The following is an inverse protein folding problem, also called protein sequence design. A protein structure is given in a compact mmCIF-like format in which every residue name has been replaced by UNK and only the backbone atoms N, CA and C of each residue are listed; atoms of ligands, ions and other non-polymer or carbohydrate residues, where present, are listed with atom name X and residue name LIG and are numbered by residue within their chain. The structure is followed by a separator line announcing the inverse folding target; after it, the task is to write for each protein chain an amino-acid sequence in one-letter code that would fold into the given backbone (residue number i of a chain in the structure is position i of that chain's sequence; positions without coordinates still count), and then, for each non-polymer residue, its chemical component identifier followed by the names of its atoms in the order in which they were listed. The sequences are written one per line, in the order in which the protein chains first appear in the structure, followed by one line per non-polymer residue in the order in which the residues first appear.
data_IF_535888200020
#
_entry.id   IF_535888200020
#
_cell.length_a   1.000
_cell.length_b   1.000
_cell.length_c   1.000
_cell.angle_alpha   90.00
_cell.angle_beta   90.00
_cell.angle_gamma   90.00
#
_symmetry.space_group_name_H-M   'P 1'
#
loop_
_entity.id
_entity.type
_entity.pdbx_description
1 polymer ?
#
# COMPACT_ATOMS: atom_id res chain seq x y z
N UNK A 1 -19.62 -66.87 37.01
CA UNK A 1 -20.49 -66.05 36.65
C UNK A 1 -20.34 -64.58 36.99
N UNK A 2 -20.04 -63.82 35.97
CA UNK A 2 -20.25 -62.04 36.72
C UNK A 2 -18.90 -61.68 36.74
N UNK A 3 -18.40 -61.14 35.51
CA UNK A 3 -17.41 -60.45 35.11
C UNK A 3 -16.43 -59.73 33.89
N UNK A 4 -17.08 -60.47 32.91
CA UNK A 4 -16.72 -60.24 31.47
C UNK A 4 -17.78 -59.64 30.74
N UNK A 5 -18.74 -59.04 30.76
CA UNK A 5 -19.93 -58.70 30.25
C UNK A 5 -20.26 -56.84 30.44
N UNK A 6 -18.99 -55.86 30.83
CA UNK A 6 -19.58 -54.74 30.81
C UNK A 6 -18.20 -53.96 30.44
N UNK A 7 -17.15 -54.58 29.88
CA UNK A 7 -15.87 -53.69 29.28
C UNK A 7 -16.10 -53.62 28.24
N UNK A 8 -17.23 -54.16 27.51
CA UNK A 8 -17.20 -54.42 25.76
C UNK A 8 -18.43 -53.20 25.27
N UNK A 9 -18.90 -52.78 26.25
CA UNK A 9 -20.02 -51.94 25.65
C UNK A 9 -19.90 -50.35 26.01
N UNK A 10 -18.45 -50.27 26.40
CA UNK A 10 -18.25 -49.03 26.47
C UNK A 10 -17.00 -48.28 25.34
N UNK A 11 -16.63 -49.04 25.10
CA UNK A 11 -16.19 -49.18 23.44
C UNK A 11 -16.72 -48.59 22.31
N UNK A 12 -18.25 -48.34 22.42
CA UNK A 12 -19.11 -48.51 21.48
C UNK A 12 -19.53 -46.94 21.23
N UNK A 13 -19.14 -46.35 22.05
CA UNK A 13 -20.13 -45.17 22.62
C UNK A 13 -18.98 -44.11 22.28
N UNK A 14 -17.83 -44.27 22.49
CA UNK A 14 -16.60 -43.06 22.21
C UNK A 14 -16.83 -42.40 20.51
N UNK A 15 -17.16 -43.19 20.09
CA UNK A 15 -17.08 -42.59 18.53
C UNK A 15 -18.29 -42.10 17.67
N UNK A 16 -19.51 -41.73 18.93
CA UNK A 16 -20.23 -41.02 18.67
C UNK A 16 -20.35 -39.91 18.98
N UNK A 17 -19.69 -38.87 18.58
CA UNK A 17 -19.74 -36.98 18.10
C UNK A 17 -18.86 -36.53 17.74
N UNK A 18 -18.94 -37.38 16.81
CA UNK A 18 -18.30 -36.45 15.53
C UNK A 18 -19.44 -36.95 14.41
N UNK A 19 -19.83 -35.54 13.91
CA UNK A 19 -20.70 -35.83 13.09
C UNK A 19 -20.58 -36.42 11.78
N UNK A 20 -21.07 -38.04 11.25
CA UNK A 20 -20.80 -38.55 10.23
C UNK A 20 -21.08 -37.79 8.85
N UNK A 21 -19.74 -38.17 8.28
CA UNK A 21 -19.44 -37.22 7.16
C UNK A 21 -20.15 -37.48 6.16
N UNK A 22 -20.83 -36.59 5.27
CA UNK A 22 -21.73 -37.02 4.38
C UNK A 22 -21.52 -37.58 3.10
N UNK A 23 -21.95 -38.12 2.07
CA UNK A 23 -21.12 -38.48 0.66
C UNK A 23 -20.37 -37.66 0.49
N UNK A 24 -21.10 -36.63 0.16
CA UNK A 24 -20.39 -35.41 -0.68
C UNK A 24 -19.29 -35.04 -0.35
N UNK A 25 -18.85 -35.09 1.35
CA UNK A 25 -17.25 -34.57 1.74
C UNK A 25 -16.49 -35.67 1.64
N UNK A 26 -17.33 -37.25 1.70
CA UNK A 26 -16.15 -38.09 1.53
C UNK A 26 -15.36 -37.85 -0.31
N UNK A 27 -16.06 -37.61 -0.64
CA UNK A 27 -15.89 -37.52 -2.36
C UNK A 27 -15.09 -36.64 -2.66
N UNK A 28 -15.13 -35.57 -1.82
CA UNK A 28 -14.53 -34.19 -1.83
C UNK A 28 -13.11 -34.53 -1.66
N UNK A 29 -12.69 -35.45 -0.29
CA UNK A 29 -11.77 -36.08 0.42
C UNK A 29 -10.42 -37.10 -0.36
N UNK A 30 -11.53 -38.12 -1.23
CA UNK A 30 -11.06 -38.60 -2.29
C UNK A 30 -10.21 -37.80 -3.34
N UNK A 31 -10.92 -36.83 -4.25
CA UNK A 31 -10.46 -35.77 -5.22
C UNK A 31 -9.45 -35.38 -4.32
N UNK A 32 -9.67 -34.33 -3.28
CA UNK A 32 -8.27 -33.90 -2.83
C UNK A 32 -7.13 -34.57 -2.84
N UNK A 33 -7.22 -36.13 -2.17
CA UNK A 33 -6.10 -36.43 -2.34
C UNK A 33 -5.77 -37.05 -3.64
N UNK A 34 -6.49 -37.22 -4.76
CA UNK A 34 -6.10 -37.71 -5.76
C UNK A 34 -5.22 -36.19 -6.32
N UNK A 35 -5.69 -35.22 -6.03
CA UNK A 35 -4.97 -33.95 -6.64
C UNK A 35 -6.37 -33.07 -7.57
N UNK A 36 -6.78 -33.78 -7.58
CA UNK A 36 -8.62 -33.43 -8.41
C UNK A 36 -9.59 -32.39 -7.84
N UNK A 37 -8.46 -31.34 -7.51
CA UNK A 37 -8.81 -29.80 -6.69
C UNK A 37 -9.61 -29.60 -7.30
N UNK A 38 -10.49 -28.96 -8.71
CA UNK A 38 -11.90 -28.74 -8.97
C UNK A 38 -12.77 -29.70 -8.46
N UNK A 39 -12.61 -30.78 -9.31
CA UNK A 39 -13.64 -31.93 -8.79
C UNK A 39 -13.92 -32.08 -6.74
N UNK A 40 -12.78 -31.44 -6.04
CA UNK A 40 -12.39 -31.69 -4.92
C UNK A 40 -13.78 -30.55 -4.19
N UNK A 41 -13.56 -29.38 -4.98
CA UNK A 41 -13.88 -28.36 -4.42
C UNK A 41 -15.62 -28.38 -4.95
N UNK A 42 -15.79 -28.53 -5.81
CA UNK A 42 -17.57 -28.71 -6.06
C UNK A 42 -17.96 -29.87 -5.25
N UNK A 43 -17.52 -30.89 -4.95
CA UNK A 43 -18.31 -31.79 -3.85
C UNK A 43 -17.97 -31.41 -2.53
N UNK A 44 -17.29 -30.66 -1.62
CA UNK A 44 -17.23 -29.46 -1.27
C UNK A 44 -18.32 -28.77 -0.58
N UNK A 45 -18.45 -27.72 -1.99
CA UNK A 45 -19.53 -26.89 -2.14
C UNK A 45 -21.01 -27.77 -2.10
N UNK A 46 -21.42 -28.57 -2.42
CA UNK A 46 -22.28 -29.63 -2.62
C UNK A 46 -22.87 -30.36 -1.38
N UNK A 47 -21.56 -30.62 -0.46
CA UNK A 47 -21.97 -30.85 0.98
C UNK A 47 -22.01 -29.74 2.17
N UNK A 48 -21.41 -28.67 1.91
CA UNK A 48 -21.74 -27.21 2.57
C UNK A 48 -23.51 -26.90 2.03
N UNK A 49 -23.94 -26.91 0.78
CA UNK A 49 -25.61 -26.62 0.51
C UNK A 49 -26.41 -27.70 1.48
N UNK A 50 -25.89 -28.98 1.58
CA UNK A 50 -26.68 -29.57 2.43
C UNK A 50 -27.11 -29.58 3.90
N UNK A 51 -26.16 -28.96 4.34
CA UNK A 51 -25.80 -28.75 6.27
C UNK A 51 -25.11 -29.46 7.16
N UNK A 52 -24.96 -30.73 6.26
CA UNK A 52 -23.96 -31.88 7.04
C UNK A 52 -22.53 -31.83 6.83
N UNK A 53 -21.86 -31.11 7.49
CA UNK A 53 -20.35 -31.01 7.51
C UNK A 53 -19.71 -31.58 8.84
N UNK A 54 -18.87 -31.93 8.43
CA UNK A 54 -18.05 -33.08 9.90
C UNK A 54 -16.99 -31.78 10.27
N UNK A 55 -16.21 -32.09 11.06
CA UNK A 55 -15.45 -31.18 11.67
C UNK A 55 -13.87 -30.73 10.96
N UNK A 56 -13.98 -31.80 10.02
CA UNK A 56 -12.69 -31.77 8.91
C UNK A 56 -13.01 -30.56 8.04
N UNK A 57 -14.35 -30.36 7.52
CA UNK A 57 -14.46 -29.60 6.43
C UNK A 57 -14.21 -28.14 6.04
N UNK A 58 -13.72 -27.79 7.29
CA UNK A 58 -13.12 -26.50 6.33
C UNK A 58 -11.72 -26.16 6.20
N UNK A 59 -10.97 -27.83 7.07
CA UNK A 59 -9.37 -27.55 6.89
C UNK A 59 -9.17 -28.23 5.28
N UNK A 60 -10.18 -29.53 4.71
CA UNK A 60 -9.87 -29.92 3.57
C UNK A 60 -10.45 -29.19 2.47
N UNK A 61 -11.61 -28.66 2.42
CA UNK A 61 -11.93 -27.55 1.77
C UNK A 61 -11.02 -26.51 1.22
N UNK A 62 -10.65 -25.86 2.14
CA UNK A 62 -9.22 -24.72 1.85
C UNK A 62 -8.19 -24.97 1.54
N UNK A 63 -7.91 -26.72 2.18
CA UNK A 63 -6.89 -27.23 1.19
C UNK A 63 -6.93 -27.22 -0.29
N UNK A 64 -8.17 -27.45 -0.68
CA UNK A 64 -8.78 -27.86 -1.81
C UNK A 64 -8.53 -26.38 -2.86
N UNK A 65 -9.09 -25.05 -1.90
CA UNK A 65 -8.92 -23.84 -2.49
C UNK A 65 -7.96 -23.63 -2.74
N UNK A 66 -6.85 -24.05 -1.91
CA UNK A 66 -5.44 -23.41 -2.27
C UNK A 66 -4.23 -23.83 -2.75
N UNK A 67 -4.92 -25.25 -3.00
CA UNK A 67 -3.84 -25.80 -4.35
C UNK A 67 -4.73 -25.89 -5.35
N UNK A 68 -5.66 -25.50 -5.46
CA UNK A 68 -6.21 -25.46 -6.81
C UNK A 68 -5.59 -24.12 -7.35
N UNK A 69 -5.75 -23.24 -6.51
CA UNK A 69 -5.16 -21.60 -6.31
C UNK A 69 -3.05 -21.60 -6.79
N UNK A 70 -2.69 -22.93 -6.31
CA UNK A 70 -1.28 -22.87 -6.23
C UNK A 70 -1.36 -23.42 -8.13
N UNK A 71 -2.23 -24.82 -8.15
CA UNK A 71 -2.46 -25.60 -9.26
C UNK A 71 -2.30 -24.53 -10.65
N UNK A 72 -3.27 -23.50 -10.65
CA UNK A 72 -3.85 -22.08 -11.33
C UNK A 72 -2.56 -21.41 -11.88
N UNK A 73 -1.89 -20.75 -10.16
CA UNK A 73 -0.52 -19.72 -10.43
C UNK A 73 0.90 -20.57 -11.45
N UNK A 74 0.50 -21.77 -11.40
CA UNK A 74 1.73 -22.35 -12.35
C UNK A 74 1.37 -23.22 -13.52
N UNK A 75 -0.05 -22.69 -14.05
CA UNK A 75 0.00 -22.33 -15.31
C UNK A 75 -0.67 -20.74 -16.28
N UNK A 76 -0.71 -20.20 -14.79
CA UNK A 76 -1.09 -18.62 -15.58
C UNK A 76 -1.29 -17.80 -14.31
N UNK A 77 -0.01 -17.11 -14.27
CA UNK A 77 0.11 -16.70 -13.05
C UNK A 77 -0.66 -15.21 -12.88
N UNK A 78 -1.00 -14.60 -14.08
CA UNK A 78 -2.04 -13.67 -14.35
C UNK A 78 -3.36 -14.13 -14.06
N UNK A 79 -3.88 -15.79 -13.66
CA UNK A 79 -5.34 -15.86 -13.78
C UNK A 79 -5.92 -15.22 -12.77
N UNK A 80 -7.43 -14.68 -13.15
CA UNK A 80 -8.03 -14.06 -11.93
C UNK A 80 -8.80 -15.02 -11.29
N UNK A 81 -8.49 -16.81 -11.31
CA UNK A 81 -8.94 -17.41 -10.69
C UNK A 81 -8.19 -17.89 -9.38
N UNK A 82 -6.77 -17.49 -9.54
CA UNK A 82 -5.94 -17.05 -8.35
C UNK A 82 -6.76 -16.58 -7.00
N UNK A 83 -6.88 -15.13 -7.43
CA UNK A 83 -7.92 -14.30 -6.39
C UNK A 83 -9.36 -14.87 -6.07
N UNK A 84 -10.18 -15.55 -6.52
CA UNK A 84 -11.46 -16.35 -6.54
C UNK A 84 -11.22 -17.24 -5.71
N UNK A 85 -10.23 -18.21 -5.94
CA UNK A 85 -9.74 -19.27 -4.96
C UNK A 85 -9.15 -18.85 -3.36
N UNK A 86 -8.51 -17.78 -3.51
CA UNK A 86 -7.68 -16.91 -2.06
C UNK A 86 -8.54 -16.42 -1.67
N UNK A 87 -9.61 -15.44 -2.17
CA UNK A 87 -10.99 -15.15 -1.35
C UNK A 87 -12.06 -16.15 -0.70
N UNK A 88 -12.02 -17.07 -1.44
CA UNK A 88 -12.96 -18.15 -0.90
C UNK A 88 -12.15 -18.87 0.36
N UNK A 89 -10.97 -19.25 0.52
CA UNK A 89 -9.97 -19.82 1.19
C UNK A 89 -10.30 -19.24 2.53
N UNK A 90 -10.17 -17.77 2.11
CA UNK A 90 -9.69 -16.23 3.18
C UNK A 90 -10.85 -16.80 3.86
N UNK A 91 -12.48 -16.77 3.64
CA UNK A 91 -13.82 -16.80 3.83
C UNK A 91 -14.02 -17.64 4.74
N UNK A 92 -12.79 -18.64 4.83
CA UNK A 92 -13.44 -20.21 5.63
C UNK A 92 -12.16 -20.11 6.42
N UNK A 93 -11.13 -19.28 6.66
CA UNK A 93 -10.09 -19.12 7.81
C UNK A 93 -10.51 -19.31 8.63
N UNK A 94 -11.03 -18.47 9.07
CA UNK A 94 -11.61 -18.41 10.86
C UNK A 94 -12.48 -19.67 11.22
N UNK A 95 -12.99 -20.52 10.34
CA UNK A 95 -13.29 -21.91 10.63
C UNK A 95 -12.40 -23.31 10.90
N UNK A 96 -11.05 -22.93 10.14
CA UNK A 96 -10.51 -24.11 9.48
C UNK A 96 -9.82 -24.12 11.08
N UNK A 97 -9.13 -25.49 11.88
CA UNK A 97 -9.25 -26.21 13.12
C UNK A 97 -7.70 -26.35 13.19
N UNK A 98 -7.02 -27.03 11.64
CA UNK A 98 -5.82 -27.31 11.16
C UNK A 98 -4.36 -26.14 11.08
N UNK A 99 -3.40 -26.11 11.95
CA UNK A 99 -2.60 -25.34 11.38
C UNK A 99 -2.19 -25.27 10.56
N UNK A 100 -1.67 -26.48 10.32
CA UNK A 100 -1.23 -27.50 8.92
C UNK A 100 -1.29 -26.55 7.85
N UNK A 101 -2.99 -25.92 7.91
CA UNK A 101 -3.75 -25.69 6.53
C UNK A 101 -3.75 -24.10 6.54
N UNK A 102 -3.76 -23.79 7.73
CA UNK A 102 -3.59 -22.13 7.20
C UNK A 102 -2.01 -21.91 7.53
N UNK A 103 -1.00 -22.82 7.58
CA UNK A 103 0.43 -22.76 7.20
C UNK A 103 0.40 -22.85 5.43
N UNK A 104 -0.18 -24.19 4.91
CA UNK A 104 -0.46 -23.66 3.73
C UNK A 104 -0.47 -22.85 3.07
N UNK A 105 -1.73 -22.09 3.76
CA UNK A 105 -2.72 -20.85 2.42
C UNK A 105 -1.63 -19.60 2.92
N UNK A 106 -1.30 -19.68 4.10
CA UNK A 106 0.02 -18.44 4.32
C UNK A 106 0.81 -18.69 3.07
N UNK A 107 1.96 -19.40 3.15
CA UNK A 107 2.90 -19.85 2.39
C UNK A 107 2.35 -20.04 0.97
N UNK A 108 1.56 -20.54 1.09
CA UNK A 108 1.34 -20.40 -0.83
C UNK A 108 0.82 -19.19 -1.72
N UNK A 109 0.02 -18.76 -1.00
CA UNK A 109 -0.45 -17.30 -0.99
C UNK A 109 1.00 -16.08 -1.20
N UNK A 110 1.67 -15.99 -0.28
CA UNK A 110 2.85 -15.62 -0.22
C UNK A 110 3.99 -15.78 -1.45
N UNK A 111 4.02 -17.24 -1.46
CA UNK A 111 4.92 -17.21 -2.99
C UNK A 111 4.23 -17.38 -3.98
N UNK A 112 2.70 -16.85 -4.57
CA UNK A 112 2.12 -16.50 -5.41
C UNK A 112 2.25 -15.33 -5.60
N UNK A 113 2.36 -14.03 -4.22
CA UNK A 113 2.83 -12.49 -4.27
C UNK A 113 4.43 -12.50 -4.96
N UNK A 114 4.77 -13.39 -4.62
CA UNK A 114 6.53 -13.16 -4.80
C UNK A 114 6.44 -13.32 -6.28
N UNK A 115 5.87 -14.89 -6.93
CA UNK A 115 6.33 -15.07 -8.05
C UNK A 115 6.03 -13.79 -8.88
N UNK A 116 4.66 -13.42 -8.64
CA UNK A 116 3.92 -12.49 -8.98
C UNK A 116 5.18 -11.22 -9.31
N UNK A 117 5.10 -10.53 -8.27
CA UNK A 117 5.98 -9.01 -7.96
C UNK A 117 7.74 -9.48 -9.00
N UNK A 118 7.90 -10.68 -8.76
CA UNK A 118 9.39 -10.89 -9.58
C UNK A 118 9.19 -11.32 -11.05
N UNK A 119 7.55 -10.40 -11.99
CA UNK A 119 7.67 -11.07 -13.33
C UNK A 119 7.92 -9.74 -13.57
N UNK A 120 8.65 -10.02 -15.40
CA UNK A 120 9.07 -9.18 -16.07
C UNK A 120 8.08 -8.15 -17.06
N UNK A 121 7.93 -6.91 -17.31
CA UNK A 121 7.61 -6.13 -17.72
C UNK A 121 5.97 -5.89 -17.47
N UNK A 122 5.27 -6.46 -16.23
CA UNK A 122 4.05 -5.97 -15.40
C UNK A 122 4.31 -4.66 -15.20
N UNK A 123 2.49 -4.22 -14.67
CA UNK A 123 2.17 -2.90 -14.37
C UNK A 123 2.82 -2.96 -12.97
N UNK A 124 2.47 -1.20 -12.58
CA UNK A 124 2.52 -1.18 -11.24
C UNK A 124 1.67 -2.04 -10.19
N UNK A 125 0.12 -1.85 -10.83
CA UNK A 125 -0.69 -2.27 -10.15
C UNK A 125 -0.42 -4.03 -10.10
N UNK A 126 0.18 -4.22 -10.98
CA UNK A 126 -0.33 -5.98 -10.70
C UNK A 126 1.04 -6.11 -9.63
N UNK A 127 2.29 -5.41 -9.40
CA UNK A 127 3.02 -5.25 -8.43
C UNK A 127 2.46 -5.29 -7.17
N UNK A 128 1.71 -4.02 -7.01
CA UNK A 128 0.78 -3.80 -5.94
C UNK A 128 0.31 -4.83 -5.39
N UNK A 129 -0.33 -5.92 -6.46
CA UNK A 129 -1.33 -6.90 -6.00
C UNK A 129 -0.94 -7.64 -5.57
N UNK A 130 0.56 -7.69 -6.02
CA UNK A 130 1.46 -8.91 -5.50
C UNK A 130 1.54 -8.54 -3.57
N UNK A 131 1.95 -7.72 -3.11
CA UNK A 131 2.19 -7.06 -2.17
C UNK A 131 1.01 -7.34 -1.91
N UNK A 132 -0.38 -6.97 -2.14
CA UNK A 132 -0.96 -6.88 -1.27
C UNK A 132 -1.73 -8.82 -0.98
N UNK A 133 -1.40 -9.42 -1.51
CA UNK A 133 -1.39 -11.04 -1.35
C UNK A 133 -0.81 -11.27 -0.04
N UNK A 134 0.95 -10.91 -0.33
CA UNK A 134 1.49 -11.15 1.34
C UNK A 134 1.30 -10.25 2.17
N UNK A 135 1.10 -9.22 2.34
CA UNK A 135 0.32 -8.66 3.46
C UNK A 135 -0.56 -9.18 3.89
N UNK A 136 -1.74 -9.93 2.94
CA UNK A 136 -2.60 -10.62 3.06
C UNK A 136 -2.51 -11.59 3.70
N UNK A 137 -1.70 -12.56 3.50
CA UNK A 137 -1.45 -13.69 4.03
C UNK A 137 -0.37 -13.31 5.59
N UNK A 138 0.24 -12.31 5.31
CA UNK A 138 0.93 -11.94 6.48
C UNK A 138 -0.13 -11.77 7.82
N UNK A 139 -1.11 -10.85 7.90
CA UNK A 139 -2.44 -10.91 8.53
C UNK A 139 -3.03 -11.94 8.49
N UNK A 140 -2.66 -13.00 7.87
CA UNK A 140 -3.41 -13.79 8.24
C UNK A 140 -2.84 -14.85 9.49
N UNK A 141 -1.57 -14.79 8.87
CA UNK A 141 -0.25 -15.05 10.24
C UNK A 141 -0.40 -14.85 11.33
N UNK A 142 -0.27 -13.33 11.61
CA UNK A 142 -0.71 -12.59 12.43
C UNK A 142 -1.34 -13.04 13.34
N UNK A 143 -2.52 -13.07 12.89
CA UNK A 143 -4.00 -13.14 13.16
C UNK A 143 -3.98 -14.76 14.22
N UNK A 144 -3.34 -15.41 13.70
CA UNK A 144 -3.31 -16.99 13.54
C UNK A 144 -1.79 -17.39 14.68
N UNK A 145 -1.46 -16.19 14.61
CA UNK A 145 -0.17 -16.79 15.49
C UNK A 145 0.61 -18.30 14.17
N UNK A 146 0.88 -18.51 12.93
CA UNK A 146 1.28 -19.52 12.11
C UNK A 146 1.96 -19.03 11.39
N UNK A 147 3.21 -19.99 11.09
CA UNK A 147 4.03 -19.16 9.95
C UNK A 147 4.52 -17.58 9.82
N UNK A 148 4.38 -17.09 10.82
CA UNK A 148 4.53 -15.99 11.00
C UNK A 148 6.45 -15.62 10.74
N UNK A 149 7.14 -16.07 11.04
CA UNK A 149 8.52 -15.95 10.20
C UNK A 149 8.72 -16.64 8.70
N UNK A 150 8.01 -17.35 8.02
CA UNK A 150 8.06 -17.81 7.07
C UNK A 150 7.68 -16.94 5.90
N UNK A 151 6.29 -16.22 5.91
CA UNK A 151 5.51 -15.22 4.99
C UNK A 151 6.62 -13.88 5.50
N UNK A 152 7.44 -13.26 6.85
CA UNK A 152 7.93 -12.69 6.84
C UNK A 152 9.56 -12.65 6.16
N UNK A 153 9.97 -13.74 5.64
CA UNK A 153 11.56 -14.31 4.90
C UNK A 153 10.82 -13.61 3.71
N UNK A 154 9.54 -13.97 3.00
CA UNK A 154 8.94 -14.16 1.85
C UNK A 154 8.73 -12.69 1.32
N UNK A 155 8.17 -12.29 2.56
CA UNK A 155 8.25 -10.75 2.22
C UNK A 155 9.26 -9.64 2.18
N UNK A 156 10.59 -10.23 3.04
CA UNK A 156 12.15 -9.04 2.83
C UNK A 156 12.89 -9.92 1.82
N UNK A 157 12.63 -11.17 1.31
CA UNK A 157 13.03 -11.24 -0.13
C UNK A 157 12.22 -10.92 -1.26
N UNK A 158 10.76 -10.28 -1.26
CA UNK A 158 10.04 -9.94 -2.57
C UNK A 158 10.72 -8.36 -2.22
N UNK A 159 10.85 -7.95 -1.26
CA UNK A 159 11.51 -6.12 -1.05
C UNK A 159 12.46 -6.38 -2.17
N UNK A 160 13.19 -7.61 -1.80
CA UNK A 160 15.05 -7.29 -2.29
C UNK A 160 15.17 -7.46 -3.23
N UNK A 161 14.02 -8.41 -3.70
CA UNK A 161 14.28 -8.34 -5.70
C UNK A 161 13.65 -7.37 -6.27
N UNK A 162 12.50 -7.25 -5.49
CA UNK A 162 11.40 -6.05 -6.51
C UNK A 162 12.75 -4.31 -6.87
N UNK A 163 13.69 -4.42 -5.13
CA UNK A 163 14.48 -3.18 -5.12
C UNK A 163 15.56 -3.47 -5.98
N UNK A 164 16.28 -4.80 -5.81
CA UNK A 164 17.52 -4.83 -7.41
C UNK A 164 17.23 -4.62 -8.41
N UNK A 165 15.77 -4.87 -8.71
CA UNK A 165 15.52 -5.04 -10.29
C UNK A 165 15.90 -3.41 -11.02
N UNK A 166 14.70 -2.67 -10.08
CA UNK A 166 14.54 -1.38 -10.27
C UNK A 166 15.04 -0.20 -10.00
N UNK A 167 16.01 -0.78 -8.98
CA UNK A 167 16.81 1.05 -8.36
C UNK A 167 17.50 1.25 -9.67
N UNK A 168 18.12 0.49 -10.01
CA UNK A 168 19.22 0.95 -11.31
C UNK A 168 18.49 2.25 -12.36
N UNK A 169 17.17 1.39 -12.84
CA UNK A 169 16.69 2.39 -13.67
C UNK A 169 15.93 3.47 -12.83
N UNK A 170 15.69 3.34 -11.94
CA UNK A 170 15.15 4.82 -11.15
C UNK A 170 16.02 6.23 -10.73
N UNK A 171 17.68 5.07 -10.57
CA UNK A 171 18.94 5.85 -10.21
C UNK A 171 19.41 6.66 -11.52
N UNK A 172 18.96 6.00 -12.98
CA UNK A 172 19.57 6.42 -13.90
C UNK A 172 18.73 7.06 -14.87
N UNK A 173 17.61 7.29 -14.47
CA UNK A 173 16.58 8.64 -14.79
C UNK A 173 16.95 10.15 -14.64
N UNK A 174 17.00 10.37 -16.07
CA UNK A 174 17.32 12.06 -16.03
C UNK A 174 16.34 13.32 -15.73
N UNK A 175 15.12 12.73 -15.84
CA UNK A 175 14.16 13.59 -15.45
C UNK A 175 14.03 13.26 -13.84
N UNK A 176 13.92 14.37 -13.01
CA UNK A 176 14.23 14.20 -11.59
C UNK A 176 13.18 14.07 -10.92
N UNK A 177 11.67 14.45 -11.64
CA UNK A 177 10.15 13.99 -11.13
C UNK A 177 10.73 12.68 -11.80
N UNK A 178 10.57 11.99 -12.64
CA UNK A 178 10.67 10.42 -12.90
C UNK A 178 11.05 9.78 -12.49
N UNK A 179 12.50 9.86 -11.94
CA UNK A 179 13.33 9.37 -10.80
C UNK A 179 12.88 9.36 -9.63
N UNK A 180 12.23 10.54 -9.29
CA UNK A 180 11.47 10.59 -7.89
C UNK A 180 10.18 9.38 -7.67
N UNK A 181 9.72 9.69 -8.62
CA UNK A 181 8.46 8.67 -9.09
C UNK A 181 8.60 7.09 -8.74
N UNK A 182 9.70 6.77 -10.24
CA UNK A 182 10.22 5.33 -9.64
C UNK A 182 10.70 4.96 -8.38
N UNK A 183 11.07 5.80 -7.71
CA UNK A 183 11.71 5.41 -6.16
C UNK A 183 10.65 6.16 -5.05
N UNK A 184 9.58 6.28 -5.21
CA UNK A 184 8.57 6.54 -4.04
C UNK A 184 7.72 5.19 -4.69
N UNK A 185 7.24 4.62 -6.06
CA UNK A 185 6.89 3.53 -5.90
C UNK A 185 7.47 1.82 -5.08
N UNK A 186 8.88 2.48 -5.41
CA UNK A 186 9.66 1.68 -4.22
C UNK A 186 9.71 1.62 -3.18
N UNK A 187 9.63 2.54 -2.62
CA UNK A 187 9.56 3.06 -1.32
C UNK A 187 7.36 2.92 -0.77
N UNK A 188 6.99 2.61 -1.58
CA UNK A 188 5.54 1.93 -1.03
C UNK A 188 5.61 0.68 -0.58
N UNK A 189 6.64 -0.08 -1.61
CA UNK A 189 6.43 -2.01 -1.75
C UNK A 189 7.87 -2.21 -0.59
N UNK A 190 8.96 -1.14 -0.38
CA UNK A 190 10.19 -1.87 0.35
C UNK A 190 10.41 -0.33 1.18
N UNK A 191 9.52 0.08 2.40
CA UNK A 191 9.83 1.20 2.80
C UNK A 191 10.96 1.46 3.81
N UNK A 192 11.17 0.24 4.65
CA UNK A 192 12.31 0.29 5.25
C UNK A 192 13.74 -0.04 4.10
N UNK A 193 13.76 -0.14 3.17
CA UNK A 193 14.79 -0.30 2.56
C UNK A 193 15.65 0.68 2.36
N UNK A 194 17.30 0.34 2.86
CA UNK A 194 17.86 1.60 3.24
C UNK A 194 18.42 2.61 1.98
N UNK A 195 18.76 1.13 0.64
CA UNK A 195 19.27 1.85 -0.59
C UNK A 195 18.35 2.97 -1.20
N UNK A 196 16.99 2.42 -1.12
CA UNK A 196 15.80 3.11 -1.74
C UNK A 196 15.55 4.71 -0.98
N UNK A 197 15.37 4.27 0.36
CA UNK A 197 15.78 5.62 1.72
C UNK A 197 16.58 6.83 1.22
N UNK A 198 17.96 6.08 1.03
CA UNK A 198 19.54 6.64 0.73
C UNK A 198 19.06 7.61 -0.60
N UNK A 199 18.55 6.89 -2.15
CA UNK A 199 18.30 7.11 -2.83
C UNK A 199 17.29 8.11 -3.32
N UNK A 200 16.17 8.11 -2.68
CA UNK A 200 14.93 8.77 -2.18
C UNK A 200 15.26 10.14 -1.63
N UNK A 201 16.03 10.30 -0.43
CA UNK A 201 16.83 11.39 0.39
C UNK A 201 17.78 12.24 -1.10
N UNK A 202 18.60 11.55 -1.86
CA UNK A 202 19.02 12.33 -2.93
C UNK A 202 18.46 12.70 -3.96
N UNK A 203 17.23 11.97 -4.21
CA UNK A 203 16.06 12.40 -5.06
C UNK A 203 15.31 13.94 -4.54
N UNK A 204 15.03 13.70 -3.66
CA UNK A 204 14.43 15.19 -2.62
C UNK A 204 15.02 16.23 -2.41
N UNK A 205 16.31 16.14 -2.74
CA UNK A 205 17.24 16.93 -2.56
C UNK A 205 17.33 17.87 -3.88
N UNK A 206 17.27 17.50 -5.09
CA UNK A 206 17.58 17.65 -5.79
C UNK A 206 15.68 18.65 -6.54
N UNK A 207 15.15 17.99 -6.46
CA UNK A 207 13.56 17.55 -6.57
C UNK A 207 12.85 19.33 -5.74
N UNK A 208 13.89 19.96 -4.51
CA UNK A 208 13.08 20.60 -3.73
C UNK A 208 12.14 21.80 -4.21
N UNK A 209 13.18 22.25 -5.44
CA UNK A 209 12.10 23.34 -5.91
C UNK A 209 10.83 22.91 -7.10
N UNK A 210 10.62 21.80 -6.61
CA UNK A 210 9.87 20.79 -8.45
C UNK A 210 8.20 20.72 -7.15
N UNK A 211 7.26 21.29 -8.26
CA UNK A 211 5.84 20.66 -7.62
C UNK A 211 5.97 19.09 -8.29
N UNK A 212 6.18 18.08 -7.54
CA UNK A 212 6.09 16.53 -8.17
C UNK A 212 4.66 16.71 -8.36
N UNK A 213 4.15 16.55 -9.39
CA UNK A 213 2.48 16.73 -10.35
C UNK A 213 3.22 15.43 -11.54
N UNK A 214 2.82 14.36 -11.14
CA UNK A 214 3.22 13.13 -12.50
C UNK A 214 2.21 13.10 -13.21
N UNK A 215 2.73 13.81 -14.68
CA UNK A 215 1.94 13.77 -15.60
C UNK A 215 2.13 12.81 -16.76
N UNK A 216 2.29 13.14 -17.84
CA UNK A 216 2.02 11.71 -19.20
C UNK A 216 3.20 11.81 -19.03
N UNK A 217 4.52 12.00 -18.67
CA UNK A 217 6.16 11.96 -18.67
C UNK A 217 6.46 10.59 -17.80
N UNK A 218 5.44 10.09 -16.87
CA UNK A 218 5.10 9.37 -15.95
C UNK A 218 5.13 7.61 -16.31
N UNK A 219 5.89 7.02 -16.53
CA UNK A 219 5.64 5.40 -16.90
C UNK A 219 4.82 5.10 -15.74
N UNK A 220 3.71 4.58 -16.27
CA UNK A 220 2.99 4.10 -15.86
C UNK A 220 1.78 4.35 -14.95
N UNK A 221 0.73 5.39 -15.42
CA UNK A 221 -0.40 6.28 -14.30
C UNK A 221 -1.28 5.00 -13.56
N UNK A 222 -1.27 3.61 -14.08
CA UNK A 222 -1.59 3.24 -12.65
C UNK A 222 -0.70 3.13 -11.19
N UNK A 223 -1.54 3.18 -10.16
CA UNK A 223 -1.02 3.53 -9.13
C UNK A 223 -0.52 5.14 -8.30
N UNK A 224 -0.68 6.11 -9.49
CA UNK A 224 -0.44 7.33 -9.57
C UNK A 224 -0.41 7.83 -7.83
N UNK A 225 -2.48 7.73 -7.93
CA UNK A 225 -2.54 7.94 -6.60
C UNK A 225 -2.12 7.58 -5.41
N UNK A 226 -1.87 6.66 -5.12
CA UNK A 226 -0.45 6.24 -4.16
C UNK A 226 0.06 6.90 -3.93
N UNK A 227 1.02 7.24 -4.70
CA UNK A 227 2.39 8.48 -4.70
C UNK A 227 1.94 10.22 -4.46
N UNK A 228 0.69 10.21 -5.48
CA UNK A 228 0.02 11.63 -5.30
C UNK A 228 -0.95 11.53 -4.58
N UNK A 229 -0.64 10.82 -3.26
CA UNK A 229 -1.76 11.19 -2.21
C UNK A 229 -2.18 12.43 -1.60
N UNK A 230 -2.03 13.61 -2.31
CA UNK A 230 -2.01 14.75 -1.08
C UNK A 230 -2.62 15.88 -1.77
N UNK A 231 -3.67 16.69 -1.34
CA UNK A 231 -4.56 17.30 -1.74
C UNK A 231 -3.63 18.88 -1.94
N UNK A 232 -2.49 18.94 -1.54
CA UNK A 232 -2.10 20.16 -1.76
C UNK A 232 -0.29 19.62 -2.28
N UNK A 233 -0.02 19.92 -3.58
CA UNK A 233 1.13 19.89 -4.15
C UNK A 233 1.83 20.94 -4.18
N UNK A 234 3.59 21.19 -3.22
CA UNK A 234 3.98 21.94 -2.82
C UNK A 234 5.51 22.08 -2.99
N UNK A 235 6.27 23.10 -3.71
CA UNK A 235 7.59 23.27 -3.93
C UNK A 235 8.62 24.18 -3.15
N UNK A 236 9.73 24.19 -3.16
CA UNK A 236 10.17 25.17 -2.00
C UNK A 236 11.33 25.36 -3.45
N UNK A 237 11.44 26.77 -4.27
CA UNK A 237 12.60 26.76 -4.90
C UNK A 237 13.51 27.62 -4.29
N UNK A 238 13.61 28.64 -3.59
CA UNK A 238 14.68 28.99 -2.69
C UNK A 238 14.23 28.37 -1.59
N UNK A 239 15.76 27.97 -1.27
CA UNK A 239 15.71 27.28 0.56
C UNK A 239 17.11 27.31 1.12
N UNK A 240 17.28 27.77 2.32
CA UNK A 240 18.25 28.36 2.84
C UNK A 240 17.61 27.53 4.21
N UNK A 241 19.20 26.44 4.45
CA UNK A 241 19.23 25.50 5.82
C UNK A 241 20.51 25.65 6.65
N UNK A 242 19.72 26.21 7.68
CA UNK A 242 21.50 26.23 8.87
C UNK A 242 21.47 25.37 9.66
N UNK A 243 22.54 25.31 10.71
CA UNK A 243 22.12 24.41 11.79
C UNK A 243 20.97 24.25 12.65
N UNK A 244 20.13 25.85 12.83
CA UNK A 244 18.92 25.55 13.66
C UNK A 244 17.91 26.32 13.26
N UNK A 245 18.01 26.70 11.66
CA UNK A 245 17.07 27.06 10.87
C UNK A 245 16.34 26.70 9.84
N UNK A 246 15.42 26.93 9.36
CA UNK A 246 15.11 26.96 7.60
C UNK A 246 14.42 27.67 7.40
N UNK A 247 14.40 28.59 6.31
CA UNK A 247 13.95 29.61 5.80
C UNK A 247 13.97 29.64 3.79
N UNK A 248 12.67 30.20 3.21
CA UNK A 248 12.87 29.82 1.87
C UNK A 248 11.32 30.55 1.51
N UNK A 249 10.80 30.60 0.14
CA UNK A 249 9.81 30.85 -0.42
C UNK A 249 8.80 29.34 -0.58
N UNK A 250 8.18 28.85 0.46
CA UNK A 250 7.68 28.29 -0.05
C UNK A 250 5.81 28.01 -1.09
N UNK A 251 5.79 27.47 -2.03
CA UNK A 251 4.83 27.49 -2.81
C UNK A 251 3.81 26.15 -2.77
N UNK A 252 2.50 26.65 -3.24
CA UNK A 252 1.39 25.67 -3.52
C UNK A 252 0.79 25.97 -4.47
N UNK A 253 0.16 24.93 -4.36
CA UNK A 253 -0.90 23.90 -5.94
C UNK A 253 -1.83 23.24 -5.46
N UNK A 254 -3.02 24.14 -5.37
CA UNK A 254 -4.50 23.11 -5.23
C UNK A 254 -4.55 22.52 -6.11
N UNK A 255 -4.77 20.60 -6.01
CA UNK A 255 -4.94 19.52 -6.73
C UNK A 255 -5.90 19.06 -6.92
N UNK A 256 -6.65 19.49 -5.44
CA UNK A 256 -8.16 19.08 -5.01
C UNK A 256 -9.28 19.68 -6.00
N UNK A 257 -8.89 20.43 -6.40
CA UNK A 257 -10.45 21.33 -7.19
C UNK A 257 -11.35 22.16 -6.06
N UNK A 258 -10.81 22.29 -5.00
CA UNK A 258 -11.02 23.43 -3.95
C UNK A 258 -10.40 24.84 -3.78
N UNK A 259 -11.38 25.75 -3.59
CA UNK A 259 -10.71 27.11 -3.05
C UNK A 259 -11.00 27.10 -1.79
N UNK A 260 -9.65 27.66 -1.30
CA UNK A 260 -9.48 27.20 0.23
C UNK A 260 -8.52 28.67 0.85
N UNK A 261 -8.52 29.11 2.07
CA UNK A 261 -7.53 29.92 2.30
C UNK A 261 -6.14 29.64 3.31
N UNK A 262 -5.31 30.15 2.39
CA UNK A 262 -3.76 29.64 2.60
C UNK A 262 -3.25 30.31 3.84
N UNK A 263 -3.51 29.23 4.85
CA UNK A 263 -3.05 30.12 6.29
C UNK A 263 -1.74 29.73 7.01
N UNK A 264 -0.65 30.62 6.23
CA UNK A 264 0.41 30.22 6.74
C UNK A 264 0.81 29.78 8.22
N UNK A 265 -0.08 30.33 9.17
CA UNK A 265 0.15 29.21 10.76
C UNK A 265 0.37 28.07 10.48
N UNK A 266 -0.85 27.18 9.68
CA UNK A 266 -1.11 25.88 9.32
C UNK A 266 -0.08 24.92 8.83
N UNK A 267 1.52 25.88 8.65
CA UNK A 267 2.48 25.07 8.16
C UNK A 267 3.45 24.88 9.50
N UNK A 268 3.70 23.46 8.66
CA UNK A 268 4.93 23.04 10.24
C UNK A 268 5.83 22.55 9.39
N UNK A 269 7.01 22.62 9.62
CA UNK A 269 8.46 21.27 9.53
C UNK A 269 8.51 20.43 10.31
N UNK A 270 8.68 19.14 10.22
CA UNK A 270 8.39 18.50 10.50
C UNK A 270 10.35 17.79 10.59
N UNK A 271 10.63 16.92 11.89
CA UNK A 271 11.99 15.82 11.65
C UNK A 271 11.82 14.99 10.98
N UNK A 272 12.93 14.07 11.33
CA UNK A 272 12.78 12.64 10.91
C UNK A 272 12.36 12.04 12.23
N UNK A 273 12.44 12.61 13.64
CA UNK A 273 12.03 11.95 14.52
C UNK A 273 10.43 12.07 14.94
N UNK A 274 10.16 13.26 14.13
CA UNK A 274 8.57 13.61 14.38
C UNK A 274 8.12 14.74 14.94
N UNK A 275 9.12 15.63 15.89
CA UNK A 275 9.21 16.80 16.17
C UNK A 275 8.53 18.15 15.18
N UNK A 276 7.40 18.76 15.97
CA UNK A 276 7.24 20.11 15.04
C UNK A 276 7.31 21.03 15.48
N UNK A 277 7.94 21.88 14.66
CA UNK A 277 8.07 23.93 14.16
C UNK A 277 6.82 23.92 13.39
N UNK A 278 6.61 25.25 14.09
CA UNK A 278 5.74 26.11 12.99
C UNK A 278 5.96 27.07 12.27
N UNK A 279 5.53 27.96 10.89
CA UNK A 279 6.71 28.34 10.30
C UNK A 279 5.99 29.89 10.93
N UNK A 280 7.34 30.63 10.49
CA UNK A 280 6.94 32.12 11.05
C UNK A 280 6.97 32.77 9.62
N UNK A 281 5.89 33.53 9.23
CA UNK A 281 5.85 33.79 7.87
C UNK A 281 4.46 34.47 7.68
N UNK A 282 4.18 35.67 7.33
CA UNK A 282 2.88 35.88 7.24
C UNK A 282 2.36 37.01 6.06
N UNK A 283 3.57 36.35 5.02
CA UNK A 283 3.55 37.48 3.43
C UNK A 283 3.65 36.87 2.35
N UNK A 284 3.33 37.05 1.32
CA UNK A 284 3.03 36.30 0.04
C UNK A 284 2.66 36.72 -0.90
N UNK A 285 2.11 35.90 -1.88
CA UNK A 285 1.49 36.29 -3.31
C UNK A 285 0.39 34.68 -3.37
N UNK A 286 -1.00 35.33 -4.31
CA UNK A 286 -1.36 34.26 -4.70
C UNK A 286 -1.22 34.56 -6.40
N UNK A 287 -1.68 33.44 -7.31
CA UNK A 287 -2.33 34.23 -8.38
C UNK A 287 -3.70 34.21 -8.48
N UNK A 288 -3.87 35.55 -8.92
CA UNK A 288 -5.77 35.94 -9.44
C UNK A 288 -5.83 36.60 -10.61
N UNK A 289 -6.86 35.94 -11.11
CA UNK A 289 -7.84 36.45 -12.63
C UNK A 289 -7.55 38.20 -12.44
N UNK A 290 -7.03 38.91 -13.35
CA UNK A 290 -7.16 39.99 -13.83
C UNK A 290 -7.54 40.29 -14.82
N UNK A 291 -8.70 41.57 -14.98
CA UNK A 291 -9.03 42.11 -16.06
C UNK A 291 -8.05 43.25 -16.60
N UNK A 292 -7.48 42.86 -17.57
CA UNK A 292 -6.30 44.35 -18.22
C UNK A 292 -6.77 44.31 -19.50
N UNK A 293 -6.96 45.72 -20.14
CA UNK A 293 -7.16 46.17 -21.40
C UNK A 293 -8.24 47.73 -20.97
N UNK A 294 -8.53 47.79 -21.95
CA UNK A 294 -9.27 48.95 -22.50
C UNK A 294 -10.95 48.11 -22.43
N UNK A 295 -12.03 49.61 -22.04
CA UNK A 295 -13.13 48.88 -21.55
C UNK A 295 -13.77 48.67 -22.89
N UNK A 296 -13.91 47.32 -23.12
CA UNK A 296 -14.77 46.67 -24.64
C UNK A 296 -13.68 45.45 -25.13
N UNK A 297 -12.39 45.83 -24.66
CA UNK A 297 -11.38 45.33 -25.69
C UNK A 297 -10.34 44.08 -23.92
N UNK A 298 -11.23 43.66 -22.89
CA UNK A 298 -10.47 43.40 -21.39
C UNK A 298 -9.98 41.57 -22.17
N UNK A 299 -8.75 41.14 -21.84
CA UNK A 299 -8.31 39.97 -21.45
C UNK A 299 -8.00 39.57 -20.25
N UNK A 300 -8.46 38.05 -20.12
CA UNK A 300 -7.81 38.01 -18.44
C UNK A 300 -6.59 37.51 -18.45
N UNK A 301 -5.66 37.89 -17.36
CA UNK A 301 -4.51 37.47 -17.23
C UNK A 301 -4.44 36.79 -15.74
N UNK A 302 -3.58 36.10 -15.72
CA UNK A 302 -2.80 35.42 -14.18
C UNK A 302 -1.87 36.38 -13.78
N UNK A 303 -2.32 37.21 -12.64
CA UNK A 303 -1.45 38.37 -11.38
C UNK A 303 -1.45 37.51 -10.35
N UNK A 304 0.48 37.79 -10.01
CA UNK A 304 0.39 37.76 -8.68
C UNK A 304 -0.25 38.63 -7.73
N UNK A 305 -0.87 38.76 -6.32
CA UNK A 305 -1.58 40.01 -6.22
C UNK A 305 -0.94 39.64 -4.44
N UNK A 306 0.00 40.13 -4.21
CA UNK A 306 -0.08 40.12 -3.12
C UNK A 306 -0.73 40.47 -1.34
N UNK A 307 -0.26 39.40 -0.67
CA UNK A 307 -1.27 39.14 1.12
C UNK A 307 -0.21 39.51 1.93
N UNK A 308 -0.92 39.87 3.19
CA UNK A 308 -0.80 39.40 4.56
C UNK A 308 -1.61 39.42 5.06
N UNK A 309 -1.28 37.93 5.83
CA UNK A 309 -2.53 36.74 6.93
C UNK A 309 -2.46 35.89 5.60
N UNK A 310 -3.70 35.44 5.57
CA UNK A 310 -4.30 34.27 4.45
C UNK A 310 -4.57 34.67 3.08
N UNK A 311 -3.66 34.04 2.20
CA UNK A 311 -3.59 34.26 0.98
C UNK A 311 -4.87 33.31 0.65
N UNK A 312 -5.56 33.49 -1.17
CA UNK A 312 -6.38 33.22 -1.71
C UNK A 312 -5.96 31.94 -2.69
N UNK A 313 -6.07 30.77 -1.92
CA UNK A 313 -5.41 29.37 -2.51
C UNK A 313 -6.35 28.94 -3.52
N UNK A 314 -6.93 29.76 -5.42
CA UNK A 314 -7.76 28.83 -6.20
C UNK A 314 -7.60 27.91 -6.86
N UNK A 315 -8.26 26.86 -7.04
CA UNK A 315 -8.21 25.56 -7.82
C UNK A 315 -7.25 26.56 -9.13
N UNK A 316 -5.96 25.52 -9.72
CA UNK A 316 -5.06 25.80 -10.38
C UNK A 316 -4.31 27.35 -10.58
N UNK A 317 -4.59 27.83 -9.48
CA UNK A 317 -3.62 29.13 -9.05
C UNK A 317 -2.37 28.61 -7.87
N UNK A 318 -1.19 29.22 -8.45
CA UNK A 318 -0.41 29.02 -7.40
C UNK A 318 -0.37 30.33 -6.61
N UNK A 319 0.15 30.02 -4.92
CA UNK A 319 0.71 30.79 -3.83
C UNK A 319 1.93 30.49 -3.60
N UNK A 320 2.16 31.53 -3.02
CA UNK A 320 3.79 31.15 -2.39
C UNK A 320 3.76 32.14 -1.21
N UNK A 321 4.45 31.90 0.36
CA UNK A 321 4.42 32.23 1.31
C UNK A 321 6.12 32.05 1.46
N UNK A 322 6.69 33.10 2.00
CA UNK A 322 8.04 33.44 2.58
C UNK A 322 7.32 32.65 4.39
N UNK A 323 8.38 31.59 4.04
CA UNK A 323 8.32 30.79 5.65
C UNK A 323 9.68 31.15 6.43
N UNK A 324 9.79 31.00 7.16
CA UNK A 324 10.74 30.63 8.09
C UNK A 324 10.96 29.86 9.42
N UNK A 325 11.57 28.83 10.02
CA UNK A 325 11.80 28.12 11.04
C UNK A 325 12.59 28.55 11.81
N UNK A 326 12.54 28.22 13.15
CA UNK A 326 13.85 27.83 14.05
C UNK A 326 13.40 26.94 14.78
N UNK A 327 14.60 26.02 15.65
CA UNK A 327 14.48 24.85 16.37
C UNK A 327 15.99 24.49 16.43
N UNK A 328 16.21 23.76 18.07
CA UNK A 328 17.17 23.21 18.20
C UNK A 328 18.05 22.49 17.96
N UNK A 329 19.54 22.11 18.16
CA UNK A 329 20.34 21.66 18.01
C UNK A 329 19.82 20.42 17.59
N UNK A 330 20.12 19.53 16.23
CA UNK A 330 19.66 17.83 16.64
C UNK A 330 18.20 17.28 16.24
N UNK A 331 18.03 18.66 15.95
CA UNK A 331 16.34 18.89 14.64
C UNK A 331 16.97 18.49 13.51
N UNK A 332 16.42 17.43 12.75
CA UNK A 332 16.71 16.87 11.24
C UNK A 332 16.04 17.40 11.29
N UNK A 333 15.71 18.27 9.73
CA UNK A 333 14.20 18.75 8.82
C UNK A 333 13.97 17.38 8.12
N UNK A 334 12.44 16.82 8.08
CA UNK A 334 12.18 15.40 7.12
C UNK A 334 11.21 16.22 5.86
N UNK A 335 10.29 16.94 6.53
CA UNK A 335 9.18 17.33 5.80
C UNK A 335 8.51 18.71 6.03
N UNK A 336 7.93 19.66 4.90
CA UNK A 336 7.52 20.68 5.34
C UNK A 336 5.83 20.33 5.06
N UNK A 337 4.81 20.15 6.07
CA UNK A 337 3.61 19.77 6.27
C UNK A 337 2.40 21.41 5.93
N UNK A 338 1.42 21.12 5.47
CA UNK A 338 0.58 22.46 5.37
C UNK A 338 -0.94 20.96 5.48
N UNK A 339 -1.81 21.53 6.61
CA UNK A 339 -2.75 20.83 6.60
C UNK A 339 -3.98 21.49 7.27
N UNK A 340 -5.02 21.46 6.37
CA UNK A 340 -6.53 22.30 7.00
C UNK A 340 -7.69 21.39 6.55
N UNK A 341 -8.79 21.54 6.77
CA UNK A 341 -9.97 21.38 6.78
C UNK A 341 -10.11 20.11 5.33
N UNK A 342 -9.70 20.59 4.33
CA UNK A 342 -9.85 20.31 2.90
C UNK A 342 -8.94 19.67 2.29
N UNK A 343 -7.79 19.20 3.04
CA UNK A 343 -6.90 18.82 2.46
C UNK A 343 -5.14 18.75 3.66
N UNK A 344 -4.32 17.54 2.84
CA UNK A 344 -3.19 17.73 3.25
C UNK A 344 -1.95 18.04 2.30
N UNK A 345 -0.86 18.70 2.50
CA UNK A 345 0.19 18.62 1.87
C UNK A 345 1.54 18.22 2.37
N UNK A 346 2.57 17.54 1.43
CA UNK A 346 3.66 17.01 2.43
C UNK A 346 4.52 17.53 0.75
N UNK A 347 6.08 18.19 1.09
CA UNK A 347 6.78 18.30 0.64
C UNK A 347 8.71 17.65 1.13
N UNK A 348 8.83 16.61 1.54
CA UNK A 348 9.97 16.40 1.72
C UNK A 348 11.32 16.94 1.34
N UNK A 349 12.17 16.93 2.25
CA UNK A 349 13.26 17.84 1.97
C UNK A 349 14.46 17.22 1.49
N UNK A 350 14.65 16.02 1.90
CA UNK A 350 15.95 14.62 2.08
C UNK A 350 16.81 15.52 3.21
N UNK A 351 16.97 14.17 3.87
CA UNK A 351 18.27 14.60 5.02
C UNK A 351 19.74 14.04 4.49
#
# INVERSE_FOLDING_TARGET
MKKIFIAALATAVALTMTGCKGTNEKRGDEHLKEGRFRNAINSYLEAKKKGKMSDEFFDNFTLALVRAGDMEAKKDLSSDLINNYFEKAASNIGKVKEDATVEEYVKTLGEIGKRQAAQEGVDYATIINAFAKIDSAESVAKTRHIAESAIKSIREETEKLYVARNLQEATSEEDPVVSEYLLLRMAEMAPNNEQVKAALNKSRKATRGYFLIFGENVPDLSGKQRVDKWGYVMAMPTIKITKNSLSGELQFWASTGNNTELDPSLIKLVSTEGKEVFAKGNTGWCEAEVLVGKKGDEKIEKKQKKFKGKGKLMNEFQCSVNVSFSFPGGFVPDYIEYKDQYGIGRKYLGH
#
